data_IF_235147118702
#
_entry.id   IF_235147118702
#
_cell.length_a   1.000
_cell.length_b   1.000
_cell.length_c   1.000
_cell.angle_alpha   90.00
_cell.angle_beta   90.00
_cell.angle_gamma   90.00
#
_symmetry.space_group_name_H-M   'P 1'
#
loop_
_entity.id
_entity.type
_entity.pdbx_description
1 polymer ?
#
# COMPACT_ATOMS: atom_id res chain seq x y z
N UNK A 1 -14.11 2.51 -3.46
CA UNK A 1 -13.28 2.53 -2.23
C UNK A 1 -11.93 3.82 -2.24
N UNK A 2 -12.13 4.71 -0.70
CA UNK A 2 -11.18 5.84 -0.91
C UNK A 2 -9.97 5.39 -0.57
N UNK A 3 -9.61 6.55 -1.98
CA UNK A 3 -7.83 6.45 -1.78
C UNK A 3 -7.35 6.91 -0.90
N UNK A 4 -7.83 7.44 0.60
CA UNK A 4 -7.77 7.98 1.59
C UNK A 4 -7.94 6.59 2.69
N UNK A 5 -8.42 5.48 2.69
CA UNK A 5 -8.18 4.38 3.56
C UNK A 5 -7.23 3.41 3.20
N UNK A 6 -6.64 3.37 1.85
CA UNK A 6 -5.43 2.71 1.56
C UNK A 6 -3.84 3.45 1.56
N UNK A 7 -4.35 4.87 1.58
CA UNK A 7 -3.59 5.33 2.15
C UNK A 7 -2.94 5.45 3.81
N UNK A 8 -4.07 5.28 4.55
CA UNK A 8 -3.83 5.37 5.80
C UNK A 8 -3.66 3.65 6.29
N UNK A 9 -4.28 3.00 5.75
CA UNK A 9 -3.91 1.62 6.06
C UNK A 9 -2.32 1.15 5.56
N UNK A 10 -1.61 2.12 4.36
CA UNK A 10 -0.22 1.56 4.27
C UNK A 10 0.38 2.48 5.31
N UNK A 11 -0.15 3.72 5.19
CA UNK A 11 0.83 4.76 6.63
C UNK A 11 1.08 3.66 7.91
N UNK A 12 -0.18 3.04 8.41
CA UNK A 12 -0.28 2.04 9.74
C UNK A 12 0.70 1.12 9.12
N UNK A 13 0.68 -0.03 8.36
CA UNK A 13 1.04 -1.00 8.23
C UNK A 13 2.50 -0.68 8.35
N UNK A 14 3.16 0.15 7.43
CA UNK A 14 4.21 0.18 7.37
C UNK A 14 5.00 1.32 8.06
N UNK A 15 4.35 1.67 8.89
CA UNK A 15 4.83 2.85 10.02
C UNK A 15 5.61 4.31 9.19
N UNK A 16 5.38 4.18 7.49
CA UNK A 16 6.05 5.54 6.99
C UNK A 16 5.63 6.71 7.72
N UNK A 17 6.69 7.40 7.93
CA UNK A 17 7.17 8.47 8.50
C UNK A 17 7.02 9.80 7.13
N UNK A 18 5.82 10.85 7.76
CA UNK A 18 6.20 12.04 6.32
C UNK A 18 5.91 11.32 4.77
N UNK A 19 5.05 10.21 4.75
CA UNK A 19 4.60 9.93 3.26
C UNK A 19 3.11 10.60 2.77
N UNK A 20 3.66 11.50 1.85
CA UNK A 20 2.51 12.15 1.40
C UNK A 20 2.43 11.77 -0.18
N UNK A 21 2.05 10.68 -1.06
CA UNK A 21 1.80 10.31 -1.88
C UNK A 21 0.34 11.17 -2.71
N UNK A 22 0.86 11.46 -3.84
CA UNK A 22 -0.36 11.36 -4.37
C UNK A 22 -1.30 11.08 -4.75
N UNK A 23 -2.33 11.87 -5.74
CA UNK A 23 -3.93 10.92 -5.73
C UNK A 23 -3.22 9.27 -6.79
N UNK A 24 -2.05 9.93 -7.98
CA UNK A 24 -1.92 9.23 -9.18
C UNK A 24 -1.06 8.01 -8.28
N UNK A 25 -0.06 8.23 -7.55
CA UNK A 25 0.77 7.58 -7.06
C UNK A 25 -0.14 6.46 -6.20
N UNK A 26 -0.98 6.50 -5.29
CA UNK A 26 -2.25 5.86 -5.29
C UNK A 26 -2.41 4.89 -5.48
N UNK A 27 -3.29 5.34 -7.00
CA UNK A 27 -3.89 4.58 -7.39
C UNK A 27 -3.11 3.42 -8.44
N UNK A 28 -1.54 3.88 -8.55
CA UNK A 28 -0.75 3.21 -9.51
C UNK A 28 -0.48 2.27 -8.35
N UNK A 29 0.14 2.38 -6.82
CA UNK A 29 0.23 1.65 -6.23
C UNK A 29 -1.40 0.73 -6.06
N UNK A 30 -2.65 1.16 -5.72
CA UNK A 30 -3.56 -0.27 -6.01
C UNK A 30 -3.54 -1.09 -7.23
N UNK A 31 -3.08 -0.21 -7.57
CA UNK A 31 -3.32 -1.02 -9.60
C UNK A 31 -2.58 -2.41 -9.57
N UNK A 32 -0.56 -2.12 -8.89
CA UNK A 32 0.09 -2.85 -8.48
C UNK A 32 -0.03 -3.98 -7.91
N UNK A 33 -0.70 -4.05 -6.72
CA UNK A 33 -0.73 -4.67 -5.48
C UNK A 33 -1.94 -5.22 -6.46
N UNK A 34 -3.05 -5.06 -6.84
CA UNK A 34 -3.81 -5.77 -7.54
C UNK A 34 -3.00 -6.79 -8.62
N UNK A 35 -2.34 -6.45 -9.30
CA UNK A 35 -1.84 -7.42 -10.62
C UNK A 35 -0.56 -7.84 -10.37
N UNK A 36 -0.24 -7.69 -9.06
CA UNK A 36 1.21 -8.05 -8.55
C UNK A 36 1.03 -9.10 -7.90
N UNK A 37 -0.13 -9.06 -7.22
CA UNK A 37 -0.78 -9.72 -5.57
C UNK A 37 0.39 -10.28 -4.43
N UNK A 38 0.97 -9.08 -4.02
CA UNK A 38 2.52 -9.52 -3.53
C UNK A 38 1.61 -10.15 -2.49
N UNK A 39 2.34 -11.78 -1.97
CA UNK A 39 2.56 -12.90 -1.08
C UNK A 39 3.31 -12.19 -0.31
N UNK A 40 4.81 -11.21 0.00
CA UNK A 40 5.12 -10.96 1.23
C UNK A 40 5.22 -9.36 0.99
N UNK A 41 5.38 -9.15 2.68
CA UNK A 41 5.39 -7.41 3.07
C UNK A 41 6.54 -6.93 2.27
N UNK A 42 7.95 -7.33 2.07
CA UNK A 42 8.75 -6.62 1.38
C UNK A 42 8.42 -6.83 -0.14
N UNK A 43 7.57 -7.39 -1.13
CA UNK A 43 6.99 -7.30 -2.15
C UNK A 43 6.12 -6.11 -2.26
N UNK A 44 5.09 -5.79 -1.26
CA UNK A 44 4.56 -4.52 -1.09
C UNK A 44 4.94 -3.40 -0.77
N UNK A 45 6.22 -3.65 -0.21
CA UNK A 45 7.21 -2.11 0.08
C UNK A 45 7.70 -1.67 -0.85
N UNK A 46 8.28 -3.02 -2.01
CA UNK A 46 9.36 -2.26 -3.15
C UNK A 46 7.97 -1.99 -4.25
N UNK A 47 6.85 -2.49 -4.28
CA UNK A 47 5.55 -1.50 -4.78
C UNK A 47 5.33 0.00 -4.56
N UNK A 48 5.88 -0.14 -3.22
CA UNK A 48 5.35 1.37 -2.53
C UNK A 48 6.61 2.45 -2.58
N UNK A 49 7.91 1.64 -2.52
CA UNK A 49 9.04 2.46 -3.09
C UNK A 49 9.13 2.32 -4.59
N UNK A 50 9.05 1.69 -5.32
CA UNK A 50 9.08 2.18 -6.62
C UNK A 50 8.08 3.24 -7.24
N UNK A 51 7.16 3.42 -6.78
CA UNK A 51 5.66 4.26 -7.17
C UNK A 51 6.31 5.75 -6.68
N UNK A 52 6.46 5.70 -5.08
CA UNK A 52 6.66 6.58 -4.17
C UNK A 52 8.14 6.91 -3.38
N UNK A 53 9.25 7.31 -3.83
CA UNK A 53 10.50 7.22 -4.14
C UNK A 53 11.13 8.07 -2.68
N UNK A 54 10.34 8.49 -1.71
CA UNK A 54 10.73 9.44 -0.82
C UNK A 54 9.89 9.15 0.45
N UNK A 55 9.98 8.68 1.04
CA UNK A 55 9.63 7.99 2.29
C UNK A 55 10.71 7.49 3.48
N UNK A 56 10.24 7.43 4.63
CA UNK A 56 11.49 7.00 5.40
C UNK A 56 10.52 5.69 6.30
N UNK A 57 10.73 5.02 5.89
CA UNK A 57 10.14 3.24 6.68
C UNK A 57 10.80 2.84 7.68
N UNK A 58 10.04 3.12 9.13
CA UNK A 58 10.73 3.01 10.62
C UNK A 58 10.48 1.47 10.78
N UNK A 59 10.92 0.81 9.95
CA UNK A 59 10.84 -1.04 10.64
C UNK A 59 9.92 -1.80 10.10
N UNK A 60 9.81 -2.73 8.74
CA UNK A 60 8.39 -3.85 8.38
C UNK A 60 8.14 -4.70 9.54
N UNK A 61 9.07 -4.73 10.83
CA UNK A 61 8.07 -5.48 12.08
C UNK A 61 7.20 -4.98 12.61
N UNK A 62 5.92 -5.93 12.22
CA UNK A 62 4.76 -5.71 12.92
C UNK A 62 3.56 -6.05 11.99
N UNK A 63 3.46 -6.45 10.63
CA UNK A 63 3.00 -6.67 9.86
C UNK A 63 2.07 -8.05 9.75
N UNK A 64 1.24 -8.88 10.15
CA UNK A 64 1.08 -9.92 10.15
C UNK A 64 0.36 -10.14 8.82
N UNK A 65 0.07 -11.61 8.45
CA UNK A 65 -0.01 -12.28 7.11
C UNK A 65 -1.95 -11.69 7.10
N UNK A 66 -2.81 -11.48 8.48
CA UNK A 66 -3.76 -10.51 7.98
C UNK A 66 -3.95 -9.46 7.72
N UNK A 67 -3.36 -8.31 8.02
CA UNK A 67 -2.73 -6.67 7.46
C UNK A 67 -2.71 -6.92 6.32
N UNK A 68 -1.75 -8.07 5.45
CA UNK A 68 -1.70 -8.39 4.15
C UNK A 68 -2.49 -8.65 3.36
N UNK A 69 -3.61 -9.52 3.84
CA UNK A 69 -4.98 -10.35 3.24
C UNK A 69 -5.73 -8.76 2.82
N UNK A 70 -5.86 -7.78 4.08
CA UNK A 70 -7.03 -6.92 4.47
C UNK A 70 -6.02 -5.53 3.43
N UNK A 71 -4.99 -5.78 2.76
CA UNK A 71 -3.99 -4.82 1.91
C UNK A 71 -4.38 -5.17 0.70
N UNK A 72 -4.60 -6.05 0.37
CA UNK A 72 -5.40 -6.78 -1.16
C UNK A 72 -6.33 -7.10 -1.33
N UNK A 73 -7.08 -7.11 -0.29
CA UNK A 73 -8.69 -6.51 -0.35
C UNK A 73 -8.81 -5.38 -0.55
N UNK A 74 -8.41 -4.31 0.18
CA UNK A 74 -8.71 -2.85 0.09
C UNK A 74 -8.00 -2.64 -1.20
N UNK A 75 -6.97 -3.08 -1.70
CA UNK A 75 -6.62 -2.64 -3.21
C UNK A 75 -7.38 -3.06 -4.17
N UNK A 76 -7.94 -4.23 -3.91
CA UNK A 76 -8.95 -4.67 -4.88
C UNK A 76 -10.42 -4.27 -5.35
N UNK A 77 -10.61 -3.49 -3.91
CA UNK A 77 -11.98 -2.97 -3.98
C UNK A 77 -11.69 -1.36 -3.97
N UNK A 78 -10.54 -0.88 -4.23
CA UNK A 78 -10.41 0.88 -4.67
C UNK A 78 -10.45 1.34 -5.89
N UNK A 79 -10.04 0.34 -6.81
CA UNK A 79 -9.98 -0.07 -8.22
C UNK A 79 -11.21 -0.63 -8.88
N UNK A 80 -12.31 -0.49 -8.32
CA UNK A 80 -13.89 -0.75 -9.24
C UNK A 80 -14.37 0.76 -9.38
N UNK A 81 -14.76 1.12 -10.57
CA UNK A 81 -15.35 2.10 -10.73
C UNK A 81 -17.06 1.38 -10.31
N UNK A 82 -17.32 2.61 -9.90
CA UNK A 82 -18.91 2.15 -9.54
C UNK A 82 -19.82 2.41 -10.76
#
# INVERSE_FOLDING_TARGET
MDLQALKSYIETAFKFVGWHPSDKQLQEIARRIRTSQPLTQEALVEIVEDVSPHHTVWAVEGIDNTDLDTLLMMATKASQPK
#
